data_IF_367690603741
#
_entry.id   IF_367690603741
#
_cell.length_a   1.000
_cell.length_b   1.000
_cell.length_c   1.000
_cell.angle_alpha   90.00
_cell.angle_beta   90.00
_cell.angle_gamma   90.00
#
_symmetry.space_group_name_H-M   'P 1'
#
loop_
_entity.id
_entity.type
_entity.pdbx_description
1 polymer ?
#
# COMPACT_ATOMS: atom_id res chain seq x y z
N UNK A 1 5.14 6.40 4.72
CA UNK A 1 6.37 6.98 6.14
C UNK A 1 6.09 6.80 7.28
N UNK A 2 7.00 6.31 8.62
CA UNK A 2 6.63 6.05 10.15
C UNK A 2 7.48 6.53 10.61
N UNK A 3 6.17 7.22 11.20
CA UNK A 3 6.95 8.46 12.48
C UNK A 3 6.62 7.83 13.84
N UNK A 4 7.06 6.85 14.24
CA UNK A 4 6.72 5.86 15.52
C UNK A 4 7.22 6.58 16.95
N UNK A 5 6.65 8.21 17.07
CA UNK A 5 7.40 8.72 18.54
C UNK A 5 5.72 9.01 19.15
N UNK A 6 6.35 9.68 20.10
CA UNK A 6 5.15 10.51 20.69
C UNK A 6 4.70 11.43 19.78
N UNK A 7 3.37 11.43 19.99
CA UNK A 7 2.22 12.52 19.79
C UNK A 7 2.16 12.92 17.62
N UNK A 8 2.78 12.08 16.95
CA UNK A 8 3.38 12.15 15.81
C UNK A 8 1.82 12.18 14.96
N UNK A 9 1.18 11.47 15.50
CA UNK A 9 0.05 11.08 15.26
C UNK A 9 -1.43 11.35 15.47
N UNK A 10 -1.40 12.34 16.52
CA UNK A 10 -2.36 12.91 17.29
C UNK A 10 -3.40 13.94 16.91
N UNK A 11 -3.96 13.11 15.67
CA UNK A 11 -5.23 13.98 15.02
C UNK A 11 -6.16 14.72 15.58
N UNK A 12 -6.41 14.29 16.99
CA UNK A 12 -7.58 14.44 17.80
C UNK A 12 -7.41 16.21 18.30
N UNK A 13 -6.02 16.61 18.41
CA UNK A 13 -5.80 18.21 19.04
C UNK A 13 -6.15 18.96 18.08
N UNK A 14 -5.90 20.54 18.87
CA UNK A 14 -6.12 21.39 18.00
C UNK A 14 -5.00 21.70 17.07
N UNK A 15 -4.00 21.47 17.21
CA UNK A 15 -3.05 21.26 16.55
C UNK A 15 -3.21 20.30 15.46
N UNK A 16 -2.36 20.87 14.19
CA UNK A 16 -2.40 19.51 12.90
C UNK A 16 -0.93 18.92 13.32
N UNK A 17 -0.98 17.04 13.25
CA UNK A 17 -0.01 16.16 13.89
C UNK A 17 0.90 16.16 12.20
N UNK A 18 2.13 16.01 12.93
CA UNK A 18 3.26 15.67 11.16
C UNK A 18 2.73 14.98 11.03
N UNK A 19 1.80 13.69 11.13
CA UNK A 19 1.53 12.99 9.71
C UNK A 19 0.35 13.51 9.19
N UNK A 20 -0.56 14.26 9.42
CA UNK A 20 -1.63 15.13 8.53
C UNK A 20 -0.76 16.00 7.67
N UNK A 21 -0.09 16.78 8.27
CA UNK A 21 1.05 18.15 7.42
C UNK A 21 1.74 16.99 5.87
N UNK A 22 2.03 15.88 6.45
CA UNK A 22 2.56 14.62 5.63
C UNK A 22 1.30 14.28 4.74
N UNK A 23 0.63 14.21 4.66
CA UNK A 23 -0.22 13.54 3.70
C UNK A 23 -0.82 15.08 3.03
N UNK A 24 -1.27 16.11 3.54
CA UNK A 24 -1.55 17.23 3.18
C UNK A 24 -0.60 17.53 2.10
N UNK A 25 0.29 17.57 2.08
CA UNK A 25 1.78 18.42 1.84
C UNK A 25 1.78 18.55 0.19
N UNK A 26 1.18 19.62 -0.01
CA UNK A 26 1.76 20.19 -1.61
C UNK A 26 0.21 19.72 -2.95
N UNK A 27 0.05 19.96 -3.98
CA UNK A 27 -0.77 20.21 -4.64
C UNK A 27 -0.81 18.43 -5.60
N UNK A 28 -2.60 18.40 -6.50
CA UNK A 28 -2.57 17.70 -7.67
C UNK A 28 -1.55 18.11 -8.69
N UNK A 29 -0.88 19.37 -9.03
CA UNK A 29 -0.48 19.67 -9.91
C UNK A 29 1.47 19.90 -9.58
N UNK A 30 1.65 19.29 -8.06
CA UNK A 30 2.73 19.37 -7.36
C UNK A 30 2.76 18.57 -6.08
N UNK A 31 3.08 17.26 -6.31
CA UNK A 31 2.52 16.28 -5.46
C UNK A 31 3.98 15.80 -4.41
N UNK A 32 3.91 16.30 -3.25
CA UNK A 32 4.39 15.73 -2.01
C UNK A 32 3.74 15.41 -0.78
N UNK A 33 5.37 15.23 -0.05
CA UNK A 33 4.46 14.50 1.52
C UNK A 33 4.61 12.77 1.28
N UNK A 34 3.58 12.46 1.52
CA UNK A 34 3.42 11.00 1.54
C UNK A 34 2.27 10.70 1.61
N UNK A 35 1.87 9.69 0.74
CA UNK A 35 0.89 8.75 0.43
C UNK A 35 0.07 7.86 1.56
N UNK A 36 0.79 7.69 2.37
CA UNK A 36 0.28 6.79 3.90
C UNK A 36 1.46 7.36 5.07
N UNK A 37 0.90 7.27 6.27
CA UNK A 37 1.91 7.65 7.10
C UNK A 37 1.49 6.80 8.59
N UNK A 38 2.34 6.09 8.98
CA UNK A 38 2.02 5.11 10.26
C UNK A 38 2.69 6.18 11.28
N UNK A 39 1.67 6.74 12.60
CA UNK A 39 2.10 7.51 13.54
C UNK A 39 1.47 7.27 14.61
N UNK A 40 2.48 7.93 15.91
CA UNK A 40 1.70 7.09 16.98
C UNK A 40 0.94 8.19 17.80
N UNK A 41 -0.27 8.24 18.54
CA UNK A 41 -1.24 9.08 18.29
C UNK A 41 -1.61 9.58 19.65
N UNK A 42 -0.25 9.02 20.80
CA UNK A 42 -0.24 9.33 22.05
C UNK A 42 1.25 10.22 22.32
N UNK A 43 0.98 11.04 23.22
CA UNK A 43 1.70 11.12 23.93
C UNK A 43 2.25 10.65 25.24
N UNK A 44 3.82 10.26 25.74
CA UNK A 44 4.12 9.68 26.95
C UNK A 44 4.63 8.22 26.57
N UNK A 45 4.57 8.13 25.09
CA UNK A 45 5.04 6.30 24.53
C UNK A 45 6.18 6.22 25.24
N UNK A 46 6.27 5.06 25.17
CA UNK A 46 7.76 3.83 25.03
C UNK A 46 8.17 3.75 24.33
N UNK A 47 9.78 4.01 23.99
CA UNK A 47 10.38 3.94 22.84
C UNK A 47 10.37 2.13 22.42
N UNK A 48 10.44 1.29 23.49
CA UNK A 48 10.66 -0.08 23.18
C UNK A 48 9.70 -0.73 22.38
N UNK A 49 8.56 -0.18 23.08
CA UNK A 49 7.30 -0.70 22.41
C UNK A 49 7.23 -0.31 20.80
N UNK A 50 7.36 1.03 20.67
CA UNK A 50 7.74 1.93 19.48
C UNK A 50 8.08 1.04 18.47
N UNK A 51 9.64 0.72 18.95
CA UNK A 51 10.58 0.38 18.36
C UNK A 51 10.26 -1.35 17.76
N UNK A 52 9.43 -2.09 18.70
CA UNK A 52 9.21 -3.28 18.20
C UNK A 52 8.18 -3.20 17.17
N UNK A 53 7.27 -2.23 17.29
CA UNK A 53 5.94 -2.36 15.98
C UNK A 53 7.10 -1.72 14.88
N UNK A 54 7.49 -0.81 14.90
CA UNK A 54 8.54 -0.64 13.82
C UNK A 54 9.65 -1.37 12.85
N UNK A 55 9.75 -2.48 14.21
CA UNK A 55 10.84 -3.45 13.56
C UNK A 55 10.07 -4.54 13.21
N UNK A 56 8.59 -5.12 13.55
CA UNK A 56 7.68 -5.91 13.07
C UNK A 56 7.29 -5.18 11.79
N UNK A 57 6.85 -3.97 11.28
CA UNK A 57 6.89 -3.52 10.13
C UNK A 57 7.65 -3.32 8.40
N UNK A 58 8.64 -3.52 9.24
CA UNK A 58 10.07 -3.37 8.60
C UNK A 58 10.09 -4.66 7.94
N UNK A 59 10.21 -5.72 9.04
CA UNK A 59 10.22 -7.00 8.88
C UNK A 59 8.99 -7.74 7.90
N UNK A 60 7.43 -7.27 8.14
CA UNK A 60 7.02 -7.58 7.18
C UNK A 60 7.26 -6.89 6.13
N UNK A 61 7.98 -5.76 5.71
CA UNK A 61 8.15 -5.58 4.31
C UNK A 61 9.16 -6.25 3.58
N UNK A 62 10.36 -6.50 4.03
CA UNK A 62 11.41 -6.52 3.91
C UNK A 62 11.72 -8.32 3.64
N UNK A 63 10.93 -9.12 4.97
CA UNK A 63 11.15 -10.42 5.06
C UNK A 63 9.81 -10.98 4.57
N UNK A 64 9.01 -10.56 5.10
CA UNK A 64 7.59 -11.64 4.67
C UNK A 64 7.29 -10.50 3.54
N UNK A 65 7.59 -10.09 2.39
CA UNK A 65 7.01 -9.46 1.06
C UNK A 65 5.33 -8.83 1.43
N UNK A 66 4.83 -8.23 3.18
CA UNK A 66 3.98 -7.11 3.16
C UNK A 66 3.75 -6.42 1.78
N UNK A 67 2.76 -6.28 0.95
CA UNK A 67 2.27 -5.72 -0.33
C UNK A 67 1.45 -4.61 -0.15
N UNK A 68 1.16 -4.02 1.20
CA UNK A 68 0.21 -2.94 1.82
C UNK A 68 0.62 -2.55 2.73
N UNK A 69 0.24 -1.09 3.06
CA UNK A 69 0.78 -0.45 4.15
C UNK A 69 -0.29 -0.26 5.42
N UNK A 70 -1.29 -1.48 4.97
CA UNK A 70 -2.00 -1.71 6.06
C UNK A 70 -1.40 -3.50 6.70
N UNK A 71 -0.58 -4.13 5.41
CA UNK A 71 -0.46 -5.37 5.73
C UNK A 71 1.41 -5.02 6.75
N UNK A 72 1.49 -3.78 6.22
CA UNK A 72 2.94 -3.56 6.93
C UNK A 72 2.90 -3.17 8.49
N UNK A 73 2.07 -2.36 8.91
CA UNK A 73 1.51 -2.38 10.35
C UNK A 73 1.00 -3.71 10.61
N UNK A 74 -0.04 -4.04 10.71
CA UNK A 74 0.12 -5.73 11.27
C UNK A 74 1.00 -6.71 11.31
N UNK A 75 1.77 -6.41 10.33
CA UNK A 75 2.93 -7.33 11.02
C UNK A 75 3.48 -6.51 12.38
N UNK A 76 3.89 -4.92 11.92
CA UNK A 76 4.11 -4.49 13.39
C UNK A 76 3.30 -4.40 14.61
N UNK A 77 1.89 -4.87 14.52
CA UNK A 77 1.18 -4.81 15.57
C UNK A 77 1.44 -6.43 16.03
N UNK A 78 1.25 -7.15 15.20
CA UNK A 78 1.95 -8.78 15.51
C UNK A 78 3.20 -8.92 16.07
N UNK A 79 4.43 -8.26 16.19
CA UNK A 79 5.71 -8.24 16.64
C UNK A 79 5.62 -8.08 18.07
N UNK A 80 4.23 -6.95 18.08
CA UNK A 80 4.26 -6.69 19.74
C UNK A 80 3.78 -7.69 20.42
N UNK A 81 2.69 -8.63 20.22
CA UNK A 81 2.19 -9.23 20.56
C UNK A 81 2.85 -10.58 20.61
N UNK A 82 3.76 -10.88 19.61
CA UNK A 82 4.69 -12.19 20.24
C UNK A 82 5.82 -11.58 21.13
N UNK A 83 6.49 -10.39 21.13
CA UNK A 83 7.53 -9.64 22.68
C UNK A 83 6.54 -9.61 23.59
N UNK A 84 5.68 -9.96 23.19
CA UNK A 84 5.42 -9.71 24.89
C UNK A 84 3.78 -10.44 24.99
N UNK A 85 3.95 -11.28 25.19
CA UNK A 85 2.44 -12.48 24.94
C UNK A 85 1.55 -12.32 26.76
N UNK A 86 2.00 -11.86 27.47
CA UNK A 86 1.63 -11.58 28.60
C UNK A 86 1.04 -10.28 28.81
N UNK A 87 0.84 -8.91 27.90
CA UNK A 87 0.68 -8.17 28.04
C UNK A 87 0.55 -7.33 29.28
N UNK A 88 1.82 -7.01 29.55
CA UNK A 88 2.11 -6.37 30.82
C UNK A 88 1.71 -4.79 31.14
N UNK A 89 0.69 -4.60 31.75
CA UNK A 89 0.08 -3.36 31.73
C UNK A 89 -0.81 -3.18 30.33
N UNK A 90 -1.33 -4.36 29.83
CA UNK A 90 -2.36 -3.55 28.54
C UNK A 90 -0.84 -2.92 27.63
N UNK A 91 -0.03 -2.93 28.03
CA UNK A 91 0.69 -2.09 26.52
C UNK A 91 0.87 -2.98 24.97
N UNK A 92 0.65 -3.64 25.69
CA UNK A 92 0.13 -4.50 23.92
C UNK A 92 -0.63 -4.19 23.09
N UNK A 93 -2.28 -3.98 24.19
CA UNK A 93 -2.92 -3.41 23.62
C UNK A 93 -2.61 -1.46 23.19
N UNK A 94 -2.32 -1.24 24.02
CA UNK A 94 -2.29 0.28 24.20
C UNK A 94 -1.40 0.52 22.99
N UNK A 95 -0.32 0.03 22.90
CA UNK A 95 0.30 0.68 21.84
C UNK A 95 0.47 -0.26 20.22
N UNK A 96 -0.60 -0.98 20.23
CA UNK A 96 -1.10 -1.48 19.14
C UNK A 96 -2.19 -0.36 18.60
N UNK A 97 -2.79 -0.20 19.70
CA UNK A 97 -4.34 1.17 18.98
C UNK A 97 -3.48 1.96 18.93
N UNK A 98 -2.10 2.49 19.67
CA UNK A 98 -1.49 4.08 18.90
C UNK A 98 -1.09 3.90 17.88
N UNK A 99 -0.24 3.06 17.47
CA UNK A 99 0.39 3.52 16.05
C UNK A 99 -0.66 3.36 14.79
N UNK A 100 -1.17 4.77 14.84
CA UNK A 100 -2.27 4.24 13.61
C UNK A 100 -1.54 4.26 12.17
N UNK A 101 -1.86 3.95 11.29
CA UNK A 101 -2.09 4.76 9.98
C UNK A 101 -2.53 5.53 9.39
N UNK A 102 -2.41 6.25 8.98
CA UNK A 102 -2.90 7.63 8.31
C UNK A 102 -2.99 7.58 6.64
N UNK A 103 -4.09 7.33 5.86
CA UNK A 103 -3.82 7.14 4.33
C UNK A 103 -4.68 5.82 4.46
N UNK A 104 -4.92 5.39 3.33
CA UNK A 104 -5.56 3.91 2.75
C UNK A 104 -4.61 2.54 3.12
N UNK A 105 -5.10 1.81 3.81
CA UNK A 105 -4.09 0.38 4.05
C UNK A 105 -4.29 -0.25 2.61
N UNK A 106 -4.61 0.11 1.73
CA UNK A 106 -4.69 -0.76 0.59
C UNK A 106 -3.23 -0.64 -0.35
N UNK A 107 -2.99 0.97 0.32
CA UNK A 107 -1.71 1.57 -0.83
C UNK A 107 -0.35 0.36 -0.30
N UNK A 108 -0.09 0.29 -1.90
CA UNK A 108 0.90 -0.72 -2.57
C UNK A 108 2.11 -0.15 -1.84
N UNK A 109 2.90 -0.94 -1.16
CA UNK A 109 4.19 -0.90 -1.15
C UNK A 109 5.21 -1.07 -2.23
N UNK A 110 5.74 0.43 -2.93
CA UNK A 110 6.94 -0.43 -3.80
C UNK A 110 8.29 -0.44 -2.69
N UNK A 111 8.55 -1.43 -3.33
CA UNK A 111 10.04 -2.02 -2.48
C UNK A 111 11.20 -2.36 -3.34
N UNK A 112 11.03 -1.97 -5.06
CA UNK A 112 12.00 -1.93 -6.00
C UNK A 112 11.97 -0.93 -6.93
N UNK A 113 13.03 -0.89 -7.93
CA UNK A 113 13.12 0.03 -9.01
C UNK A 113 12.27 0.03 -9.78
N UNK A 114 10.49 1.21 -9.98
CA UNK A 114 10.17 0.99 -10.88
C UNK A 114 10.80 0.60 -12.56
N UNK A 115 9.92 -0.31 -13.16
CA UNK A 115 10.43 -0.53 -14.07
C UNK A 115 9.16 -0.17 -15.42
N UNK A 116 10.09 0.98 -16.44
CA UNK A 116 8.99 0.97 -17.98
C UNK A 116 8.38 -0.38 -18.19
N UNK A 117 6.73 -0.72 -18.43
CA UNK A 117 6.15 -1.32 -18.86
C UNK A 117 5.23 -1.29 -20.19
N UNK A 118 6.01 -2.41 -21.10
CA UNK A 118 5.22 -1.95 -22.31
C UNK A 118 4.06 -2.95 -22.65
N UNK A 119 2.63 -2.58 -22.80
CA UNK A 119 1.91 -3.34 -23.10
C UNK A 119 1.61 -3.71 -24.18
N UNK A 120 1.74 -5.01 -25.42
CA UNK A 120 1.02 -5.22 -26.58
C UNK A 120 -0.20 -5.86 -26.19
N UNK A 121 -1.13 -5.57 -27.00
CA UNK A 121 -2.42 -6.04 -27.09
C UNK A 121 -3.64 -5.61 -28.42
N UNK A 122 -4.24 -6.47 -28.70
CA UNK A 122 -5.06 -6.00 -29.56
C UNK A 122 -5.87 -4.60 -29.43
N UNK A 123 -5.36 -3.46 -31.01
CA UNK A 123 -5.57 -2.47 -31.25
C UNK A 123 -7.81 -2.28 -31.23
N UNK A 124 -8.00 -3.13 -31.97
CA UNK A 124 -9.91 -3.16 -31.95
C UNK A 124 -10.08 -4.30 -31.32
N UNK A 125 -11.30 -4.18 -30.21
CA UNK A 125 -11.39 -5.63 -29.66
C UNK A 125 -12.96 -5.78 -29.97
N UNK A 126 -13.45 -6.46 -29.96
CA UNK A 126 -15.23 -7.18 -30.56
C UNK A 126 -15.83 -7.34 -29.08
N UNK A 127 -17.13 -7.22 -29.52
CA UNK A 127 -17.39 -7.20 -28.55
C UNK A 127 -18.36 -8.97 -28.51
N UNK A 128 -17.66 -9.80 -29.69
CA UNK A 128 -17.15 -11.16 -29.28
C UNK A 128 -16.29 -11.68 -28.70
N UNK A 129 -15.59 -11.17 -28.55
CA UNK A 129 -14.47 -11.68 -27.95
C UNK A 129 -14.35 -12.33 -26.53
N UNK A 130 -14.17 -13.26 -26.24
CA UNK A 130 -14.53 -13.84 -24.63
C UNK A 130 -13.17 -13.76 -24.06
N UNK A 131 -11.80 -13.58 -24.71
CA UNK A 131 -10.82 -13.60 -23.88
C UNK A 131 -10.09 -12.61 -24.75
N UNK A 132 -9.32 -11.76 -24.18
CA UNK A 132 -8.18 -10.91 -24.52
C UNK A 132 -6.77 -11.01 -24.00
N UNK A 133 -5.82 -11.31 -24.57
CA UNK A 133 -4.37 -12.08 -24.36
C UNK A 133 -4.26 -10.16 -24.77
N UNK A 134 -3.31 -10.29 -23.53
CA UNK A 134 -2.27 -9.04 -23.51
C UNK A 134 -0.96 -9.64 -22.77
N UNK A 135 0.04 -8.96 -23.60
CA UNK A 135 1.40 -9.39 -23.52
C UNK A 135 2.33 -8.28 -23.08
N UNK A 136 2.44 -8.71 -21.69
CA UNK A 136 3.59 -7.09 -21.11
C UNK A 136 4.90 -7.51 -20.62
N UNK A 137 5.98 -6.46 -21.37
CA UNK A 137 6.95 -6.71 -21.45
C UNK A 137 7.81 -5.70 -20.43
N UNK A 138 8.85 -5.67 -20.07
CA UNK A 138 9.90 -4.28 -19.93
C UNK A 138 10.68 -3.74 -21.11
N UNK A 139 11.11 -2.64 -20.89
CA UNK A 139 12.33 -1.65 -21.81
C UNK A 139 12.84 -2.33 -22.65
N UNK A 140 13.38 -3.74 -22.55
CA UNK A 140 14.38 -4.69 -23.44
C UNK A 140 13.59 -5.57 -23.80
N UNK A 141 12.00 -5.76 -23.51
CA UNK A 141 11.86 -6.43 -24.08
C UNK A 141 11.53 -8.20 -23.22
N UNK A 142 11.84 -7.82 -22.46
CA UNK A 142 11.80 -9.27 -21.64
C UNK A 142 10.30 -9.58 -20.85
N UNK A 143 10.02 -10.44 -20.85
CA UNK A 143 8.57 -11.01 -20.26
C UNK A 143 8.41 -10.31 -18.65
N UNK A 144 7.16 -9.82 -18.38
CA UNK A 144 7.01 -9.30 -17.02
C UNK A 144 5.74 -10.18 -16.71
N UNK A 145 6.45 -10.86 -15.38
CA UNK A 145 6.02 -11.73 -14.64
C UNK A 145 5.14 -10.78 -13.50
N UNK A 146 3.85 -11.44 -12.93
CA UNK A 146 2.99 -10.47 -11.92
C UNK A 146 2.52 -9.00 -12.31
N UNK A 147 2.36 -8.96 -13.60
CA UNK A 147 2.11 -7.45 -13.99
C UNK A 147 0.61 -7.33 -13.67
N UNK A 148 -0.30 -6.62 -12.61
CA UNK A 148 -2.02 -6.21 -12.88
C UNK A 148 -2.00 -5.76 -14.19
N UNK A 149 -2.82 -6.43 -15.17
CA UNK A 149 -3.30 -5.66 -16.00
C UNK A 149 -4.82 -5.28 -15.81
N UNK A 150 -5.37 -4.16 -16.11
CA UNK A 150 -6.91 -3.59 -16.08
C UNK A 150 -7.47 -3.58 -17.30
N UNK A 151 -8.46 -3.95 -17.53
CA UNK A 151 -9.16 -3.74 -19.04
C UNK A 151 -10.76 -2.75 -18.64
N UNK A 152 -10.64 -1.75 -19.27
CA UNK A 152 -12.06 -1.01 -18.87
C UNK A 152 -12.12 -0.25 -20.54
N UNK A 153 -13.43 -0.53 -20.58
CA UNK A 153 -14.20 0.14 -21.72
C UNK A 153 -14.44 1.53 -21.61
N UNK A 154 -14.02 2.57 -20.79
CA UNK A 154 -14.76 3.76 -20.28
C UNK A 154 -16.03 3.89 -20.17
N UNK A 155 -16.05 4.67 -19.53
CA UNK A 155 -17.69 5.17 -18.77
C UNK A 155 -17.97 6.01 -19.91
N UNK A 156 -18.96 4.73 -20.76
CA UNK A 156 -20.35 5.44 -21.95
C UNK A 156 -21.24 5.66 -20.28
N UNK A 157 -21.37 7.09 -20.40
CA UNK A 157 -22.27 7.66 -19.37
C UNK A 157 -23.91 7.41 -19.44
N UNK A 158 -24.36 6.78 -20.93
CA UNK A 158 -24.98 6.89 -21.46
C UNK A 158 -25.97 5.68 -20.99
N UNK A 159 -25.32 4.63 -21.15
CA UNK A 159 -25.37 3.10 -20.80
C UNK A 159 -25.08 2.16 -19.73
N UNK A 160 -24.16 2.84 -18.57
CA UNK A 160 -23.71 1.80 -17.64
C UNK A 160 -22.87 0.60 -17.99
N UNK A 161 -22.96 0.28 -19.12
CA UNK A 161 -22.37 -1.09 -19.30
C UNK A 161 -20.50 -0.84 -19.57
N UNK A 162 -20.20 -0.16 -18.66
CA UNK A 162 -18.28 -0.56 -18.83
C UNK A 162 -18.22 -1.80 -18.57
N UNK A 163 -17.19 -2.35 -19.22
CA UNK A 163 -16.36 -3.49 -19.16
C UNK A 163 -15.29 -3.06 -18.56
N UNK A 164 -15.36 -4.23 -17.07
CA UNK A 164 -14.31 -3.74 -16.17
C UNK A 164 -13.52 -5.28 -15.97
N UNK A 165 -12.58 -5.71 -16.20
CA UNK A 165 -12.26 -6.82 -15.87
C UNK A 165 -10.28 -7.03 -15.77
N UNK A 166 -9.56 -7.67 -14.94
CA UNK A 166 -8.68 -7.37 -14.29
C UNK A 166 -8.27 -8.97 -14.32
N UNK A 167 -6.81 -8.77 -14.87
CA UNK A 167 -5.55 -10.39 -14.69
C UNK A 167 -4.31 -10.10 -14.30
N UNK A 168 -3.70 -10.82 -13.35
CA UNK A 168 -2.07 -10.90 -13.49
C UNK A 168 -1.15 -11.52 -14.39
N UNK A 169 -0.07 -10.95 -15.26
CA UNK A 169 0.60 -12.06 -16.13
C UNK A 169 1.02 -12.90 -15.28
N UNK A 170 1.20 -14.09 -16.41
CA UNK A 170 1.60 -15.22 -16.03
C UNK A 170 3.69 -15.23 -15.99
N UNK A 171 3.89 -16.19 -15.80
CA UNK A 171 6.01 -16.20 -16.45
C UNK A 171 5.98 -15.78 -17.76
N UNK A 172 5.44 -15.68 -18.91
CA UNK A 172 5.56 -15.49 -19.63
C UNK A 172 5.56 -14.27 -20.22
N UNK A 173 4.88 -13.47 -19.28
CA UNK A 173 4.26 -11.75 -19.51
C UNK A 173 2.86 -11.65 -19.75
N UNK A 174 2.23 -12.74 -20.01
CA UNK A 174 0.94 -13.20 -20.93
C UNK A 174 0.04 -12.99 -19.83
N UNK A 175 -1.16 -11.79 -19.54
CA UNK A 175 -2.64 -11.62 -18.70
C UNK A 175 -3.58 -12.26 -20.12
N UNK A 176 -4.49 -12.64 -19.34
CA UNK A 176 -5.87 -13.40 -20.37
C UNK A 176 -7.29 -12.57 -19.68
N UNK A 177 -7.48 -11.30 -20.12
CA UNK A 177 -8.67 -10.67 -19.45
C UNK A 177 -9.97 -10.66 -19.85
#
# INVERSE_FOLDING_TARGET
ISTLTCDTGSFSTYTTAICEELLRAGSPSNPKGAVAVVATAQPYTHTAFNNIVAMGMYSGIFLYEAKTAGEALAYGQLAIYQAYPQNPNNNVYYFSAWNNLMGDPSTMLWTDTPKILVADHLTNISSSDDVIDIFVMDENGDPVEGANVNLNSGTDTSNNSGIYTNGTTDFSGHAYV
#
